data_IF_593296777790
#
_entry.id   IF_593296777790
#
_cell.length_a   1.000
_cell.length_b   1.000
_cell.length_c   1.000
_cell.angle_alpha   90.00
_cell.angle_beta   90.00
_cell.angle_gamma   90.00
#
_symmetry.space_group_name_H-M   'P 1'
#
loop_
_entity.id
_entity.type
_entity.pdbx_description
1 polymer ?
#
# COMPACT_ATOMS: atom_id res chain seq x y z
N UNK A 1 11.70 50.12 5.99
CA UNK A 1 11.18 49.55 5.16
C UNK A 1 10.53 47.98 5.03
N UNK A 2 9.35 47.62 5.69
CA UNK A 2 9.27 46.86 5.59
C UNK A 2 8.28 47.08 3.94
N UNK A 3 8.40 46.28 2.78
CA UNK A 3 7.68 45.71 1.83
C UNK A 3 6.64 44.95 2.10
N UNK A 4 5.10 44.84 2.28
CA UNK A 4 3.81 44.29 2.17
C UNK A 4 4.18 43.45 1.41
N UNK A 5 3.90 42.18 1.05
CA UNK A 5 3.56 41.62 -0.35
C UNK A 5 2.06 41.31 0.22
N UNK A 6 1.55 41.80 -0.31
CA UNK A 6 -0.27 41.67 -0.48
C UNK A 6 -0.45 40.23 -1.55
N UNK A 7 -1.10 39.36 -1.16
CA UNK A 7 -1.57 37.91 -1.77
C UNK A 7 -2.82 39.20 -2.59
N UNK A 8 -2.59 38.51 -4.09
CA UNK A 8 -3.75 39.22 -5.14
C UNK A 8 -5.07 38.83 -4.89
N UNK A 9 -5.89 39.53 -5.20
CA UNK A 9 -7.24 39.76 -4.92
C UNK A 9 -8.13 38.30 -5.48
N UNK A 10 -8.06 37.76 -6.16
CA UNK A 10 -8.42 36.23 -7.08
C UNK A 10 -8.42 35.32 -5.77
N UNK A 11 -7.72 35.16 -4.55
CA UNK A 11 -7.59 34.13 -3.71
C UNK A 11 -8.48 33.90 -2.39
N UNK A 12 -9.62 35.20 -1.79
CA UNK A 12 -10.13 35.73 -0.89
C UNK A 12 -11.71 34.81 -1.32
N UNK A 13 -12.31 35.21 -2.63
CA UNK A 13 -13.57 35.30 -2.22
C UNK A 13 -13.77 33.25 -2.50
N UNK A 14 -13.04 32.67 -2.58
CA UNK A 14 -13.25 31.18 -2.69
C UNK A 14 -13.72 30.43 -1.12
N UNK A 15 -13.48 31.56 -0.09
CA UNK A 15 -13.35 30.36 0.99
C UNK A 15 -14.37 30.90 1.84
N UNK A 16 -15.45 31.92 1.52
CA UNK A 16 -17.08 32.31 2.22
C UNK A 16 -18.24 31.65 1.27
N UNK A 17 -18.81 30.68 1.83
CA UNK A 17 -19.52 29.92 1.32
C UNK A 17 -19.88 28.59 1.98
N UNK A 18 -20.61 28.20 2.79
CA UNK A 18 -21.56 26.92 3.31
C UNK A 18 -20.62 25.98 4.08
N UNK A 19 -21.27 26.36 5.38
CA UNK A 19 -21.28 25.52 6.23
C UNK A 19 -22.65 24.68 6.12
N UNK A 20 -23.03 23.69 6.23
CA UNK A 20 -24.44 22.42 6.64
C UNK A 20 -25.53 22.44 5.56
N UNK A 21 -25.33 20.65 5.42
CA UNK A 21 -25.70 19.79 4.67
C UNK A 21 -25.11 19.19 3.50
N UNK A 22 -24.63 17.90 4.03
CA UNK A 22 -24.09 16.94 2.80
C UNK A 22 -25.26 16.52 2.06
N UNK A 23 -25.22 17.67 0.51
CA UNK A 23 -26.02 16.75 -0.55
C UNK A 23 -24.47 16.28 -1.27
N UNK A 24 -24.43 15.23 -1.14
CA UNK A 24 -23.42 14.48 -2.24
C UNK A 24 -23.82 14.80 -4.04
N UNK A 25 -22.89 15.63 -4.18
CA UNK A 25 -22.59 15.88 -5.87
C UNK A 25 -23.09 14.60 -6.32
N UNK A 26 -24.59 14.61 -7.43
CA UNK A 26 -24.67 13.20 -8.52
C UNK A 26 -23.10 12.95 -9.39
N UNK A 27 -22.52 13.80 -9.25
CA UNK A 27 -21.33 13.81 -9.79
C UNK A 27 -20.08 12.39 -9.55
N UNK A 28 -20.28 12.62 -7.90
CA UNK A 28 -18.92 12.13 -7.04
C UNK A 28 -19.67 10.47 -7.25
N UNK A 29 -20.83 10.65 -6.75
CA UNK A 29 -21.92 8.54 -6.35
C UNK A 29 -21.48 8.06 -8.46
N UNK A 30 -21.61 8.75 -8.96
CA UNK A 30 -20.92 8.49 -10.96
C UNK A 30 -19.29 7.94 -11.01
N UNK A 31 -18.95 8.97 -10.30
CA UNK A 31 -17.42 8.54 -10.05
C UNK A 31 -17.11 7.46 -9.19
N UNK A 32 -17.63 7.04 -8.24
CA UNK A 32 -17.55 5.71 -7.05
C UNK A 32 -18.38 4.50 -8.53
N UNK A 33 -18.96 4.60 -8.80
CA UNK A 33 -19.81 3.56 -9.42
C UNK A 33 -18.83 3.47 -10.56
N UNK A 34 -17.66 4.50 -11.14
CA UNK A 34 -16.80 3.91 -12.28
C UNK A 34 -15.68 3.15 -11.64
N UNK A 35 -15.20 2.97 -10.69
CA UNK A 35 -13.99 3.23 -10.17
C UNK A 35 -14.37 1.67 -9.18
N UNK A 36 -15.16 1.71 -8.36
CA UNK A 36 -15.31 0.43 -7.46
C UNK A 36 -15.06 -0.67 -7.78
N UNK A 37 -15.05 -1.09 -9.35
CA UNK A 37 -14.67 -2.67 -9.78
C UNK A 37 -13.15 -2.49 -10.26
N UNK A 38 -12.40 -1.61 -9.79
CA UNK A 38 -11.06 -1.11 -10.00
C UNK A 38 -10.04 -1.20 -9.37
N UNK A 39 -10.60 -0.40 -8.06
CA UNK A 39 -9.56 -0.29 -6.82
C UNK A 39 -9.19 -1.38 -6.35
N UNK A 40 -9.51 -2.56 -5.79
CA UNK A 40 -9.56 -3.20 -4.80
C UNK A 40 -9.87 -2.81 -3.63
N UNK A 41 -10.28 -1.74 -3.24
CA UNK A 41 -10.67 -0.97 -2.01
C UNK A 41 -11.91 -1.35 -1.53
N UNK A 42 -12.94 -1.58 -0.87
CA UNK A 42 -14.20 -1.78 -0.36
C UNK A 42 -14.91 -0.65 -1.12
N UNK A 43 -15.67 -1.08 -1.39
CA UNK A 43 -16.82 0.18 -1.70
C UNK A 43 -17.27 1.12 -0.91
N UNK A 44 -17.33 0.74 0.27
CA UNK A 44 -18.18 1.47 1.63
C UNK A 44 -16.96 2.33 2.21
N UNK A 45 -15.61 2.28 1.49
CA UNK A 45 -14.33 2.78 2.15
C UNK A 45 -14.72 4.09 0.98
N UNK A 46 -14.61 4.05 -0.24
CA UNK A 46 -14.50 4.76 -1.40
C UNK A 46 -14.70 6.50 -0.99
N UNK A 47 -16.01 6.39 -0.46
CA UNK A 47 -16.46 7.39 -0.07
C UNK A 47 -15.97 8.56 1.26
N UNK A 48 -15.70 7.55 2.17
CA UNK A 48 -15.19 7.91 3.42
C UNK A 48 -13.39 8.87 3.11
N UNK A 49 -12.39 7.69 2.58
CA UNK A 49 -11.49 8.27 2.06
C UNK A 49 -11.30 9.11 1.04
N UNK A 50 -12.30 9.61 0.51
CA UNK A 50 -12.55 10.94 -0.62
C UNK A 50 -12.85 11.91 0.19
N UNK A 51 -13.66 11.88 1.45
CA UNK A 51 -13.61 12.81 2.29
C UNK A 51 -12.58 13.25 2.99
N UNK A 52 -11.48 12.52 3.96
CA UNK A 52 -10.66 12.21 4.30
C UNK A 52 -9.81 13.40 3.30
N UNK A 53 -9.63 13.11 2.10
CA UNK A 53 -8.84 14.05 0.67
C UNK A 53 -9.12 15.26 1.09
N UNK A 54 -10.55 15.56 0.87
CA UNK A 54 -11.25 16.46 0.95
C UNK A 54 -10.95 17.41 2.29
N UNK A 55 -11.19 17.11 3.09
CA UNK A 55 -11.36 17.44 4.33
C UNK A 55 -9.56 17.99 4.73
N UNK A 56 -8.64 17.42 4.58
CA UNK A 56 -7.24 17.59 4.69
C UNK A 56 -6.45 18.34 3.87
N UNK A 57 -7.25 18.78 2.38
CA UNK A 57 -6.63 19.16 1.25
C UNK A 57 -5.36 18.26 0.89
N UNK A 58 -5.38 17.04 0.85
CA UNK A 58 -4.57 15.83 0.67
C UNK A 58 -4.69 15.40 -0.49
N UNK A 59 -3.86 15.51 -1.48
CA UNK A 59 -4.08 14.04 -2.37
C UNK A 59 -3.35 12.75 -1.46
N UNK A 60 -4.39 11.38 -1.78
CA UNK A 60 -3.89 10.41 -0.82
C UNK A 60 -3.95 9.33 -2.30
N UNK A 61 -2.87 8.84 -2.50
CA UNK A 61 -2.99 7.81 -3.22
C UNK A 61 -2.73 6.11 -2.18
N UNK A 62 -3.30 5.16 -2.82
CA UNK A 62 -3.51 3.82 -2.35
C UNK A 62 -3.24 2.93 -3.52
N UNK A 63 -2.03 2.21 -3.20
CA UNK A 63 -1.58 1.06 -4.11
C UNK A 63 -2.71 0.28 -4.46
N UNK A 64 -1.74 -1.25 -5.47
CA UNK A 64 -2.82 -1.86 -5.89
C UNK A 64 -3.73 -2.68 -4.85
N UNK A 65 -4.58 -2.94 -4.31
CA UNK A 65 -5.50 -4.15 -3.24
C UNK A 65 -5.57 -5.39 -4.26
N UNK A 66 -5.34 -6.33 -3.88
CA UNK A 66 -6.24 -7.54 -4.53
C UNK A 66 -8.03 -7.64 -4.22
N UNK A 67 -8.85 -7.64 -5.38
CA UNK A 67 -10.00 -7.73 -4.85
C UNK A 67 -10.20 -8.87 -3.93
N UNK A 68 -9.66 -10.27 -4.02
CA UNK A 68 -9.99 -11.28 -2.69
C UNK A 68 -10.19 -10.61 -1.64
N UNK A 69 -8.65 -9.55 -1.30
CA UNK A 69 -8.93 -9.10 -0.14
C UNK A 69 -9.88 -7.98 0.41
N UNK A 70 -10.36 -7.69 -0.79
CA UNK A 70 -11.44 -7.09 -0.53
C UNK A 70 -12.56 -7.36 -0.01
N UNK A 71 -13.10 -8.47 0.00
CA UNK A 71 -14.36 -9.44 0.38
C UNK A 71 -13.64 -9.73 2.09
N UNK A 72 -12.10 -10.08 2.25
CA UNK A 72 -12.09 -10.45 3.60
C UNK A 72 -12.16 -9.44 4.36
N UNK A 73 -11.65 -8.20 3.90
CA UNK A 73 -11.91 -7.06 4.77
C UNK A 73 -13.12 -6.61 5.38
N UNK A 74 -14.33 -6.41 4.07
CA UNK A 74 -15.46 -6.59 4.77
C UNK A 74 -16.46 -7.31 5.33
N UNK A 75 -15.86 -8.53 5.00
CA UNK A 75 -16.02 -9.61 5.90
C UNK A 75 -15.65 -9.50 7.64
N UNK A 76 -14.54 -8.21 7.82
CA UNK A 76 -13.83 -8.05 9.33
C UNK A 76 -12.46 -8.63 9.69
N UNK A 77 -12.32 -9.27 8.45
CA UNK A 77 -10.87 -9.86 8.53
C UNK A 77 -9.59 -8.92 8.90
N UNK A 78 -8.81 -9.29 9.94
CA UNK A 78 -7.69 -8.13 10.43
C UNK A 78 -6.58 -7.71 9.23
N UNK A 79 -6.47 -7.35 9.01
CA UNK A 79 -5.15 -6.79 7.96
C UNK A 79 -3.83 -6.89 8.92
N UNK A 80 -2.57 -7.15 8.12
CA UNK A 80 -1.74 -7.30 8.26
C UNK A 80 -0.42 -5.78 8.49
N UNK A 81 0.13 -5.93 9.76
CA UNK A 81 0.56 -4.91 10.17
C UNK A 81 2.09 -4.29 9.71
N UNK A 82 2.70 -3.80 9.79
CA UNK A 82 3.85 -3.33 9.50
C UNK A 82 5.28 -4.58 9.92
N UNK A 83 5.05 -5.03 10.92
CA UNK A 83 5.87 -6.54 11.32
C UNK A 83 5.54 -7.66 10.79
N UNK A 84 4.15 -7.74 9.60
CA UNK A 84 4.09 -9.07 9.09
C UNK A 84 4.64 -8.74 7.82
N UNK A 85 6.30 -9.56 7.30
CA UNK A 85 6.38 -9.51 6.00
C UNK A 85 6.40 -10.20 5.19
N UNK A 86 5.12 -11.47 5.81
CA UNK A 86 4.73 -12.30 4.52
C UNK A 86 4.10 -11.82 3.42
N UNK A 87 3.93 -12.50 2.01
CA UNK A 87 3.40 -12.26 1.08
C UNK A 87 1.84 -12.77 0.76
N UNK A 88 1.14 -12.30 0.54
CA UNK A 88 -0.41 -12.90 0.58
C UNK A 88 -0.33 -13.95 -0.73
N UNK A 89 -1.40 -14.63 -0.52
CA UNK A 89 -1.45 -15.58 -1.32
C UNK A 89 -2.60 -15.19 -2.68
N UNK A 90 -2.71 -15.12 -3.64
CA UNK A 90 -3.63 -14.85 -4.86
C UNK A 90 -4.09 -16.11 -5.49
N UNK A 91 -3.91 -17.37 -4.98
CA UNK A 91 -4.64 -18.08 -6.04
C UNK A 91 -5.33 -19.26 -4.68
N UNK A 92 -5.70 -20.58 -4.94
CA UNK A 92 -6.29 -21.38 -3.75
C UNK A 92 -7.08 -20.89 -3.07
N UNK A 93 -7.76 -22.04 -1.97
CA UNK A 93 -8.37 -21.43 -0.91
C UNK A 93 -7.74 -21.00 0.19
N UNK A 94 -6.94 -20.30 0.00
CA UNK A 94 -5.87 -19.06 0.86
C UNK A 94 -5.81 -18.09 0.16
N UNK A 95 -6.13 -17.87 -0.61
CA UNK A 95 -6.64 -16.46 -1.88
C UNK A 95 -7.16 -15.39 -0.82
N UNK A 96 -5.99 -14.33 -0.90
CA UNK A 96 -6.42 -13.24 0.12
C UNK A 96 -5.94 -13.12 1.52
N UNK A 97 -5.15 -14.25 1.90
CA UNK A 97 -4.36 -14.49 2.81
C UNK A 97 -3.27 -14.65 3.34
N UNK A 98 -2.32 -14.62 4.23
CA UNK A 98 -1.04 -14.90 4.86
C UNK A 98 -0.73 -16.16 5.35
N UNK A 99 0.10 -16.95 4.08
CA UNK A 99 0.23 -18.30 4.56
C UNK A 99 1.65 -18.36 5.09
N UNK A 100 1.71 -19.88 6.08
CA UNK A 100 2.94 -19.57 7.49
C UNK A 100 4.10 -20.49 6.41
N UNK A 101 3.20 -20.88 5.48
CA UNK A 101 4.19 -21.60 3.95
C UNK A 101 3.90 -20.46 3.00
N UNK A 102 5.14 -19.91 2.63
CA UNK A 102 5.02 -19.00 1.72
C UNK A 102 4.83 -19.96 0.10
N UNK A 103 5.28 -20.85 -0.04
CA UNK A 103 5.30 -21.69 -1.01
C UNK A 103 3.90 -21.41 -1.66
N UNK A 104 2.55 -21.59 -0.61
CA UNK A 104 1.40 -21.35 -1.01
C UNK A 104 0.96 -19.74 -1.23
N UNK A 105 2.21 -18.92 -0.85
CA UNK A 105 1.19 -17.53 -1.61
C UNK A 105 1.69 -17.21 -2.69
N UNK A 106 1.84 -16.08 -3.63
CA UNK A 106 2.12 -15.80 -5.30
C UNK A 106 3.30 -15.89 -5.23
N UNK A 107 4.20 -15.75 -4.29
CA UNK A 107 5.29 -16.66 -4.92
C UNK A 107 5.66 -17.80 -4.73
N UNK A 108 4.90 -18.77 -5.03
CA UNK A 108 4.63 -20.12 -5.91
C UNK A 108 5.60 -20.08 -7.18
N UNK A 109 5.29 -19.13 -7.96
CA UNK A 109 6.34 -19.35 -9.22
C UNK A 109 7.83 -19.38 -8.90
N UNK A 110 8.45 -18.78 -7.86
CA UNK A 110 9.38 -19.18 -7.08
C UNK A 110 10.01 -20.34 -6.49
N UNK A 111 9.24 -21.15 -6.47
CA UNK A 111 9.44 -22.42 -5.89
C UNK A 111 10.88 -23.82 -6.56
N UNK A 112 10.77 -22.93 -8.05
CA UNK A 112 12.00 -23.94 -8.98
C UNK A 112 12.77 -22.64 -9.13
N UNK A 113 12.37 -21.31 -9.33
CA UNK A 113 13.19 -20.72 -10.13
C UNK A 113 13.93 -19.41 -8.85
N UNK A 114 13.37 -19.53 -7.45
CA UNK A 114 14.22 -18.54 -6.09
C UNK A 114 14.02 -19.31 -4.81
N UNK A 115 14.09 -20.73 -5.07
CA UNK A 115 13.64 -20.98 -3.68
C UNK A 115 14.62 -20.41 -2.15
N UNK A 116 15.40 -19.74 -2.75
CA UNK A 116 15.90 -19.15 -1.74
C UNK A 116 15.32 -18.10 -1.28
N UNK A 117 14.37 -17.10 -2.18
CA UNK A 117 13.02 -15.97 -1.86
C UNK A 117 12.06 -16.20 -1.23
N UNK A 118 11.85 -17.66 -1.25
CA UNK A 118 10.58 -18.76 -0.27
C UNK A 118 11.19 -18.72 1.00
N UNK A 119 12.41 -19.53 1.28
CA UNK A 119 12.62 -19.66 2.63
C UNK A 119 13.29 -17.90 2.98
N UNK A 120 13.38 -16.78 2.59
CA UNK A 120 13.79 -15.93 3.01
C UNK A 120 12.24 -15.35 3.80
N UNK A 121 11.20 -15.42 3.20
CA UNK A 121 9.47 -15.44 3.20
C UNK A 121 9.48 -16.11 4.37
N UNK A 122 9.25 -17.17 4.67
CA UNK A 122 9.61 -18.21 5.42
C UNK A 122 9.87 -17.43 6.77
N UNK A 123 10.95 -17.56 6.53
CA UNK A 123 12.05 -17.23 7.61
C UNK A 123 11.33 -16.06 8.68
N UNK A 124 10.93 -14.92 7.88
CA UNK A 124 9.98 -13.48 8.05
C UNK A 124 9.24 -13.87 8.95
N UNK A 125 8.44 -14.93 7.89
CA UNK A 125 6.90 -15.48 8.91
C UNK A 125 7.67 -15.97 10.50
N UNK A 126 8.19 -16.85 10.61
CA UNK A 126 8.57 -17.18 11.78
C UNK A 126 9.42 -16.39 12.63
N UNK A 127 10.28 -15.63 12.45
CA UNK A 127 10.36 -14.14 13.22
C UNK A 127 9.36 -13.56 13.69
N UNK A 128 8.15 -13.62 12.83
CA UNK A 128 6.83 -12.66 13.17
C UNK A 128 6.42 -13.21 14.57
N UNK A 129 6.04 -14.93 14.05
CA UNK A 129 5.43 -15.35 15.04
C UNK A 129 6.31 -15.52 16.48
N UNK A 130 7.63 -15.68 16.07
CA UNK A 130 8.48 -15.44 17.74
C UNK A 130 8.35 -14.22 18.15
N UNK A 131 8.45 -13.30 17.49
CA UNK A 131 8.12 -12.00 17.76
C UNK A 131 7.14 -11.70 18.38
N UNK A 132 5.57 -11.99 18.53
CA UNK A 132 4.61 -12.71 19.02
C UNK A 132 3.57 -11.60 17.99
N UNK A 133 3.86 -11.25 16.91
CA UNK A 133 3.09 -10.46 15.96
C UNK A 133 1.92 -11.10 15.45
N UNK A 134 2.41 -12.41 15.09
CA UNK A 134 1.39 -13.04 14.52
C UNK A 134 1.12 -14.59 15.23
N UNK A 135 0.14 -15.56 14.92
CA UNK A 135 0.35 -16.91 14.98
C UNK A 135 -0.16 -17.40 14.06
N UNK A 136 0.45 -18.25 14.03
CA UNK A 136 -0.36 -19.78 13.05
C UNK A 136 -1.40 -20.58 13.49
N UNK A 137 -2.33 -20.46 12.53
CA UNK A 137 -3.53 -21.29 12.76
C UNK A 137 -4.09 -22.42 11.32
N UNK A 138 -4.93 -23.28 11.44
CA UNK A 138 -5.05 -24.10 10.50
C UNK A 138 -6.31 -23.18 9.89
N UNK A 139 -6.25 -23.02 8.05
CA UNK A 139 -7.18 -22.50 7.42
C UNK A 139 -8.22 -22.67 7.40
N UNK A 140 -9.63 -22.52 7.63
CA UNK A 140 -11.12 -22.21 8.08
C UNK A 140 -11.62 -21.64 7.54
N UNK A 141 -12.00 -21.98 5.98
CA UNK A 141 -13.28 -21.27 5.49
C UNK A 141 -15.10 -21.52 5.43
N UNK A 142 -15.58 -20.88 4.82
CA UNK A 142 -17.14 -20.88 4.93
C UNK A 142 -17.30 -21.58 3.83
N UNK A 143 -18.71 -22.17 3.70
CA UNK A 143 -19.25 -22.81 2.09
C UNK A 143 -19.13 -21.21 1.71
N UNK A 144 -20.01 -20.25 1.95
CA UNK A 144 -19.97 -18.95 1.32
C UNK A 144 -18.12 -18.59 0.49
N UNK A 145 -17.28 -18.50 1.46
CA UNK A 145 -16.15 -17.87 0.68
C UNK A 145 -15.21 -18.98 -0.43
N UNK A 146 -16.33 -20.23 -0.35
CA UNK A 146 -15.47 -21.50 -1.62
C UNK A 146 -16.46 -20.78 -2.17
N UNK A 147 -17.66 -20.49 -2.50
CA UNK A 147 -18.37 -20.33 -3.12
C UNK A 147 -18.06 -18.70 -4.31
N UNK A 148 -17.66 -18.13 -3.45
CA UNK A 148 -17.02 -16.65 -4.53
C UNK A 148 -15.48 -17.06 -4.59
N UNK A 149 -14.60 -18.02 -4.12
CA UNK A 149 -13.10 -18.35 -4.81
C UNK A 149 -13.84 -19.19 -6.10
N UNK A 150 -15.20 -19.43 -5.98
CA UNK A 150 -14.98 -20.59 -7.80
C UNK A 150 -15.90 -20.03 -8.35
N UNK A 151 -15.97 -18.99 -8.38
CA UNK A 151 -16.84 -18.20 -8.82
C UNK A 151 -16.06 -17.21 -9.69
N UNK A 152 -14.80 -16.89 -8.95
CA UNK A 152 -13.66 -15.84 -9.47
C UNK A 152 -12.47 -17.19 -10.10
N UNK A 153 -12.40 -17.88 -10.36
CA UNK A 153 -11.65 -19.39 -10.62
C UNK A 153 -10.29 -19.62 -10.29
N UNK A 154 -10.50 -18.56 -8.45
CA UNK A 154 -9.57 -19.50 -7.14
C UNK A 154 -9.51 -21.15 -7.09
N UNK A 155 -10.73 -21.41 -7.07
CA UNK A 155 -10.79 -22.80 -6.88
C UNK A 155 -11.46 -23.50 -7.91
N UNK A 156 -11.22 -24.46 -8.91
CA UNK A 156 -11.77 -25.59 -9.76
C UNK A 156 -12.03 -26.97 -8.68
N UNK A 157 -12.88 -27.69 -10.50
CA UNK A 157 -13.37 -29.08 -9.90
C UNK A 157 -13.80 -29.46 -8.38
N UNK A 158 -14.54 -28.67 -8.09
CA UNK A 158 -15.03 -28.54 -6.65
C UNK A 158 -16.15 -29.88 -6.53
N UNK A 159 -16.66 -31.02 -5.89
CA UNK A 159 -17.21 -32.27 -5.69
C UNK A 159 -18.23 -31.81 -4.56
N UNK A 160 -19.02 -32.64 -4.59
CA UNK A 160 -20.04 -32.68 -3.81
C UNK A 160 -19.77 -33.45 -3.02
N UNK A 161 -20.08 -32.91 -1.46
CA UNK A 161 -19.78 -33.49 -0.13
C UNK A 161 -20.29 -34.99 -0.05
N UNK A 162 -18.81 -35.43 0.43
CA UNK A 162 -19.12 -36.88 0.54
C UNK A 162 -19.69 -37.47 1.77
N UNK A 163 -19.99 -38.87 2.61
CA UNK A 163 -20.95 -38.87 3.68
C UNK A 163 -20.14 -38.98 5.00
N UNK A 164 -19.56 -37.99 5.11
CA UNK A 164 -18.32 -37.13 5.95
C UNK A 164 -18.45 -35.93 5.72
N UNK A 165 -18.83 -35.21 4.94
CA UNK A 165 -19.09 -33.79 4.76
C UNK A 165 -17.97 -33.53 3.85
N UNK A 166 -17.03 -33.97 3.69
CA UNK A 166 -15.75 -33.83 3.13
C UNK A 166 -15.64 -32.99 1.37
N UNK A 167 -15.01 -32.17 1.41
CA UNK A 167 -15.47 -31.47 -0.10
C UNK A 167 -14.07 -31.42 -0.81
N UNK A 168 -13.76 -32.12 -2.02
CA UNK A 168 -12.33 -31.95 -2.65
C UNK A 168 -12.50 -31.39 -3.68
N UNK A 169 -11.89 -30.20 -4.22
CA UNK A 169 -11.36 -29.04 -5.05
C UNK A 169 -9.78 -29.49 -5.69
N UNK A 170 -9.23 -28.34 -6.80
CA UNK A 170 -8.43 -28.53 -7.26
C UNK A 170 -7.95 -26.71 -7.10
N UNK A 171 -6.63 -26.20 -7.25
CA UNK A 171 -6.63 -24.80 -7.66
C UNK A 171 -5.22 -24.86 -8.62
N UNK A 172 -5.09 -23.75 -9.66
CA UNK A 172 -4.18 -23.59 -10.43
C UNK A 172 -3.33 -22.38 -9.91
N UNK A 173 -1.99 -22.68 -9.58
CA UNK A 173 -0.95 -22.06 -8.86
C UNK A 173 -0.71 -21.08 -9.78
N UNK A 174 0.45 -19.94 -9.43
CA UNK A 174 1.20 -18.60 -10.01
C UNK A 174 2.13 -19.46 -11.18
N UNK A 175 2.60 -20.70 -11.45
CA UNK A 175 3.55 -21.35 -11.80
C UNK A 175 2.45 -22.45 -13.29
N UNK A 176 1.26 -22.35 -13.00
CA UNK A 176 0.74 -23.07 -13.60
C UNK A 176 0.17 -24.45 -13.29
N UNK A 177 0.69 -24.61 -12.06
CA UNK A 177 0.60 -26.65 -11.73
C UNK A 177 -0.90 -26.67 -10.92
N UNK A 178 -1.15 -27.73 -10.97
CA UNK A 178 -2.11 -27.69 -10.21
C UNK A 178 -2.65 -28.17 -9.05
N UNK A 179 -3.10 -27.69 -7.56
CA UNK A 179 -2.69 -28.45 -6.28
C UNK A 179 -4.50 -28.84 -6.38
N UNK A 180 -3.95 -30.07 -5.51
CA UNK A 180 -5.49 -30.79 -4.70
C UNK A 180 -5.66 -30.49 -3.13
N UNK A 181 -7.05 -30.37 -2.60
CA UNK A 181 -6.87 -29.80 -1.60
C UNK A 181 -8.43 -30.32 -1.03
N UNK A 182 -8.69 -30.29 0.22
CA UNK A 182 -9.42 -31.45 0.88
C UNK A 182 -10.45 -30.29 1.70
N UNK A 183 -11.71 -29.79 1.99
CA UNK A 183 -12.46 -28.82 2.50
C UNK A 183 -13.23 -30.03 3.66
N UNK A 184 -12.84 -30.07 5.25
CA UNK A 184 -13.10 -31.58 5.89
C UNK A 184 -14.29 -30.08 7.25
N UNK A 185 -15.03 -30.89 7.16
CA UNK A 185 -16.05 -29.72 8.86
C UNK A 185 -15.26 -29.47 10.09
N UNK A 186 -15.05 -28.42 10.31
CA UNK A 186 -13.88 -28.28 11.42
C UNK A 186 -14.68 -28.48 12.53
N UNK A 187 -14.15 -29.30 13.24
CA UNK A 187 -14.99 -29.77 14.80
C UNK A 187 -15.09 -28.90 15.66
N UNK A 188 -15.82 -28.73 16.15
CA UNK A 188 -16.20 -27.53 17.31
C UNK A 188 -15.92 -25.97 17.12
N UNK A 189 -15.41 -26.20 15.47
CA UNK A 189 -15.88 -24.36 15.11
C UNK A 189 -17.17 -24.58 14.44
N UNK A 190 -17.23 -22.86 14.99
CA UNK A 190 -19.03 -21.90 14.29
C UNK A 190 -19.39 -23.20 12.99
N UNK A 191 -20.69 -23.28 13.10
CA UNK A 191 -21.33 -24.36 12.64
C UNK A 191 -21.40 -23.76 11.10
N UNK A 192 -20.68 -24.74 10.09
CA UNK A 192 -20.44 -23.94 8.65
C UNK A 192 -19.54 -24.00 8.28
N UNK A 193 -18.12 -23.64 9.09
CA UNK A 193 -16.80 -23.84 8.73
C UNK A 193 -16.21 -25.19 7.97
N UNK A 194 -15.25 -25.20 7.29
CA UNK A 194 -14.37 -26.03 6.40
C UNK A 194 -12.99 -26.01 6.74
N UNK A 195 -12.26 -26.65 7.46
CA UNK A 195 -10.73 -26.90 7.74
C UNK A 195 -10.24 -27.25 6.70
N UNK A 196 -9.12 -26.43 5.51
CA UNK A 196 -8.42 -26.76 4.21
C UNK A 196 -7.59 -27.51 4.59
N UNK A 197 -7.52 -28.28 3.89
CA UNK A 197 -6.15 -29.87 3.77
C UNK A 197 -5.42 -29.78 2.74
N UNK A 198 -3.92 -29.87 2.20
CA UNK A 198 -3.25 -30.26 1.48
C UNK A 198 -2.32 -31.52 1.46
N UNK A 199 -2.70 -32.26 1.19
CA UNK A 199 -1.83 -33.69 1.06
C UNK A 199 -1.70 -34.41 2.46
N UNK A 200 -3.07 -33.97 3.15
CA UNK A 200 -3.35 -34.87 4.16
C UNK A 200 -3.11 -33.98 5.84
N UNK A 201 -2.41 -32.93 5.41
CA UNK A 201 -2.08 -31.60 6.41
C UNK A 201 -2.96 -30.24 6.54
N UNK A 202 -3.51 -30.02 7.43
CA UNK A 202 -3.98 -28.79 7.25
C UNK A 202 -2.90 -27.20 6.81
N UNK A 203 -3.67 -26.67 5.90
CA UNK A 203 -3.07 -25.45 5.39
C UNK A 203 -3.10 -24.27 6.56
N UNK A 204 -1.96 -24.13 6.63
CA UNK A 204 -2.14 -22.99 7.55
C UNK A 204 -1.96 -21.34 7.65
N UNK A 205 -2.32 -20.79 8.14
CA UNK A 205 -2.13 -19.27 7.42
C UNK A 205 -2.18 -18.26 9.08
N UNK A 206 -1.62 -17.31 9.16
CA UNK A 206 -1.33 -16.35 10.19
C UNK A 206 -2.51 -15.58 10.43
N UNK A 207 -3.08 -15.21 11.97
CA UNK A 207 -3.92 -14.66 12.37
C UNK A 207 -3.23 -13.50 13.48
N UNK A 208 -3.99 -13.01 14.38
CA UNK A 208 -3.99 -11.86 15.38
C UNK A 208 -3.53 -12.81 16.77
N UNK A 209 -4.96 -13.82 16.65
CA UNK A 209 -4.88 -14.99 18.06
C UNK A 209 -5.19 -16.27 17.93
N UNK A 210 -5.38 -17.17 18.14
CA UNK A 210 -5.46 -18.95 17.69
C UNK A 210 -6.65 -18.91 17.56
N UNK A 211 -7.73 -18.04 17.82
CA UNK A 211 -9.18 -18.11 17.84
C UNK A 211 -9.62 -17.48 16.85
N UNK A 212 -8.53 -16.31 16.36
CA UNK A 212 -9.25 -15.16 15.25
C UNK A 212 -9.13 -15.70 14.18
N UNK A 213 -9.67 -14.15 13.23
CA UNK A 213 -9.62 -15.02 11.75
C UNK A 213 -8.10 -14.42 11.22
N UNK A 214 -8.16 -15.34 9.87
CA UNK A 214 -6.57 -15.23 9.48
C UNK A 214 -6.51 -13.48 8.98
N UNK A 215 -5.22 -12.99 8.65
CA UNK A 215 -4.83 -11.65 8.72
C UNK A 215 -4.97 -11.96 6.76
N UNK A 216 -5.54 -10.31 6.51
CA UNK A 216 -5.52 -10.50 4.89
C UNK A 216 -4.23 -9.02 4.59
N UNK A 217 -4.28 -8.94 3.51
CA UNK A 217 -3.71 -7.61 2.91
C UNK A 217 -4.03 -6.68 3.58
N UNK A 218 -3.46 -5.31 3.84
CA UNK A 218 -3.68 -3.93 4.43
C UNK A 218 -3.85 -2.97 3.19
N UNK A 219 -4.55 -1.81 3.16
CA UNK A 219 -4.24 -0.87 2.01
C UNK A 219 -3.13 0.05 2.14
N UNK A 220 -1.94 -0.46 1.32
CA UNK A 220 -1.06 0.27 1.37
C UNK A 220 -0.85 1.71 0.92
N UNK A 221 -0.59 2.47 1.48
CA UNK A 221 -0.81 3.91 1.19
C UNK A 221 0.71 4.53 0.12
N UNK A 222 0.35 4.46 -1.01
CA UNK A 222 0.81 4.82 -2.56
C UNK A 222 1.60 6.59 -2.34
N UNK A 223 1.12 7.45 -1.75
CA UNK A 223 1.48 8.59 -1.12
C UNK A 223 0.23 9.50 -0.15
N UNK A 224 1.10 10.15 0.52
CA UNK A 224 0.20 11.51 1.07
C UNK A 224 0.74 12.88 0.42
N UNK A 225 0.04 13.79 -0.48
CA UNK A 225 0.58 14.90 -0.88
C UNK A 225 -0.24 16.41 -0.56
N UNK A 226 0.19 16.84 0.22
CA UNK A 226 -0.16 18.11 0.71
C UNK A 226 -0.15 19.27 -0.38
N UNK A 227 -1.86 19.92 -0.07
CA UNK A 227 -1.20 20.87 -0.45
C UNK A 227 -0.49 22.21 -0.10
N UNK A 228 0.47 22.80 -1.09
CA UNK A 228 1.67 23.84 -0.87
C UNK A 228 1.57 24.86 0.17
N UNK A 229 -0.22 25.07 0.31
CA UNK A 229 -0.31 26.06 1.29
C UNK A 229 -0.11 25.56 2.97
N UNK A 230 -0.48 24.21 3.28
CA UNK A 230 0.10 23.63 4.18
C UNK A 230 1.36 22.75 4.33
N UNK A 231 2.59 22.44 3.73
CA UNK A 231 3.70 22.18 3.47
C UNK A 231 4.32 22.36 4.43
N UNK A 232 4.72 21.90 5.15
CA UNK A 232 5.68 22.13 6.81
C UNK A 232 6.38 21.04 6.95
N UNK A 233 7.43 21.28 8.24
CA UNK A 233 8.39 20.31 8.79
C UNK A 233 7.52 18.97 8.79
N UNK A 234 6.46 18.94 9.22
CA UNK A 234 5.22 17.52 9.13
C UNK A 234 5.30 16.66 7.71
N UNK A 235 6.23 16.94 6.90
CA UNK A 235 6.05 16.62 5.51
C UNK A 235 7.99 15.88 5.27
N UNK A 236 8.96 16.63 6.35
CA UNK A 236 9.79 15.99 6.44
C UNK A 236 10.37 14.23 6.57
N UNK A 237 10.98 13.24 6.02
CA UNK A 237 10.93 11.82 6.20
C UNK A 237 11.95 11.94 7.18
N UNK A 238 12.03 11.16 8.26
CA UNK A 238 13.29 11.02 8.84
C UNK A 238 14.52 10.43 8.31
N UNK A 239 14.61 9.78 7.58
CA UNK A 239 15.32 9.19 6.43
C UNK A 239 14.91 9.71 4.73
N UNK A 240 15.57 11.00 4.66
CA UNK A 240 14.96 12.08 3.43
C UNK A 240 15.98 10.85 2.05
N UNK A 241 16.86 10.49 1.88
CA UNK A 241 17.34 9.50 1.04
C UNK A 241 16.44 8.04 0.84
N UNK A 242 15.59 8.00 1.26
CA UNK A 242 14.89 6.68 1.61
C UNK A 242 15.67 5.53 1.70
N UNK A 243 16.70 5.23 0.67
CA UNK A 243 16.99 4.05 0.39
C UNK A 243 19.07 4.74 0.61
N UNK A 244 19.47 2.95 1.09
CA UNK A 244 21.22 3.44 1.97
C UNK A 244 22.24 3.61 0.57
N UNK A 245 21.80 3.43 -0.83
CA UNK A 245 22.14 2.82 -2.06
C UNK A 245 22.08 4.34 -2.61
N UNK A 246 21.20 4.55 -2.33
CA UNK A 246 20.69 6.41 -3.24
C UNK A 246 21.53 7.10 -1.96
N UNK A 247 21.43 7.57 -1.02
CA UNK A 247 21.89 8.23 0.03
C UNK A 247 24.06 7.89 -0.32
N UNK A 248 24.87 6.38 -0.71
CA UNK A 248 25.68 6.50 -0.84
C UNK A 248 26.29 7.03 -2.15
N UNK A 249 25.71 7.08 -2.91
CA UNK A 249 25.48 7.03 -4.44
C UNK A 249 25.73 8.55 -4.70
N UNK A 250 24.67 9.62 -3.60
CA UNK A 250 25.31 11.01 -3.23
C UNK A 250 26.32 11.41 -2.76
N UNK A 251 26.46 10.68 -1.60
CA UNK A 251 28.07 10.84 -1.05
C UNK A 251 29.12 10.51 -1.83
N UNK A 252 28.70 9.80 -2.68
CA UNK A 252 29.95 9.08 -4.23
C UNK A 252 29.75 10.37 -5.01
N UNK A 253 29.09 11.02 -5.19
CA UNK A 253 28.92 12.45 -6.24
C UNK A 253 29.25 13.44 -5.71
N UNK A 254 30.29 13.49 -4.45
CA UNK A 254 30.75 14.49 -3.95
C UNK A 254 32.16 14.58 -3.71
N UNK A 255 32.91 12.82 -3.99
CA UNK A 255 34.10 12.66 -3.88
C UNK A 255 34.57 12.76 -4.85
N UNK A 256 34.09 12.81 -6.45
CA UNK A 256 34.41 13.44 -7.54
C UNK A 256 34.37 14.41 -8.26
N UNK A 257 34.21 15.22 -7.44
CA UNK A 257 34.30 16.69 -7.54
C UNK A 257 35.18 17.62 -7.19
N UNK A 258 35.83 17.28 -6.20
CA UNK A 258 36.90 17.92 -5.73
C UNK A 258 38.51 16.87 -5.32
N UNK A 259 39.13 17.84 -5.69
CA UNK A 259 40.49 17.61 -5.38
C UNK A 259 40.95 17.25 -3.91
N UNK A 260 39.96 17.37 -3.45
CA UNK A 260 39.96 16.75 -1.55
C UNK A 260 39.56 15.33 -1.29
N UNK A 261 40.47 14.71 -0.88
CA UNK A 261 39.77 13.46 -0.17
C UNK A 261 38.99 13.52 1.41
N UNK A 262 37.81 13.71 0.43
CA UNK A 262 36.63 13.16 1.44
C UNK A 262 35.94 12.14 0.59
N UNK A 263 36.08 10.91 1.14
CA UNK A 263 35.06 10.23 2.63
C UNK A 263 35.82 11.20 3.76
N UNK A 264 36.94 11.35 4.01
CA UNK A 264 37.60 11.50 5.86
C UNK A 264 37.31 12.68 5.98
N UNK A 265 36.16 13.50 5.34
CA UNK A 265 35.61 14.64 6.06
C UNK A 265 34.43 14.74 6.21
N UNK A 266 33.68 13.52 6.35
CA UNK A 266 32.54 13.62 6.52
C UNK A 266 32.47 13.78 8.00
N UNK A 267 31.31 14.36 8.59
CA UNK A 267 30.74 14.46 9.86
C UNK A 267 30.67 13.06 10.55
N UNK A 268 31.22 12.53 11.53
CA UNK A 268 31.18 11.27 12.24
C UNK A 268 30.05 10.24 11.64
N UNK A 269 28.89 11.21 11.89
CA UNK A 269 27.07 10.08 11.72
C UNK A 269 26.79 10.04 10.51
N UNK A 270 27.64 10.64 9.32
CA UNK A 270 27.40 10.39 7.70
C UNK A 270 28.52 9.34 7.38
N UNK A 271 29.04 9.52 7.95
CA UNK A 271 30.91 7.88 8.33
C UNK A 271 29.74 7.25 8.50
N UNK A 272 29.26 6.42 9.52
CA UNK A 272 28.84 5.62 10.37
C UNK A 272 27.21 4.98 9.31
N UNK A 273 26.68 5.99 9.31
CA UNK A 273 25.53 5.62 7.85
C UNK A 273 25.64 5.22 6.48
N UNK A 274 27.03 6.19 5.75
CA UNK A 274 27.75 5.56 4.74
C UNK A 274 28.35 4.24 4.99
N UNK A 275 28.67 3.50 6.05
CA UNK A 275 29.44 2.29 6.65
C UNK A 275 28.32 1.03 6.51
N UNK A 276 27.08 1.29 7.35
CA UNK A 276 26.13 0.65 7.47
C UNK A 276 24.78 1.15 7.38
N UNK A 277 23.92 0.23 6.65
CA UNK A 277 22.56 0.38 6.31
C UNK A 277 21.69 0.26 7.57
N UNK A 278 22.40 -0.47 8.45
CA UNK A 278 21.50 -0.66 9.97
C UNK A 278 21.37 1.04 10.71
N UNK A 279 22.47 1.95 10.35
CA UNK A 279 22.78 2.66 11.20
C UNK A 279 21.75 4.00 10.63
N UNK A 280 21.97 3.92 8.90
CA UNK A 280 21.67 4.57 7.99
C UNK A 280 20.00 4.32 8.12
N UNK A 281 19.25 3.54 8.43
CA UNK A 281 17.78 3.43 8.83
C UNK A 281 17.64 3.44 10.24
N UNK A 282 18.39 3.69 10.91
CA UNK A 282 18.26 4.05 13.08
C UNK A 282 17.09 4.74 13.02
N UNK A 283 16.72 6.11 12.32
CA UNK A 283 15.71 6.45 12.28
C UNK A 283 14.21 6.63 11.97
N UNK A 284 14.09 5.31 11.40
CA UNK A 284 12.67 4.76 10.84
C UNK A 284 11.93 4.19 12.31
N UNK A 285 10.66 4.70 12.14
CA UNK A 285 10.04 4.37 12.88
C UNK A 285 9.77 3.06 13.12
N UNK A 286 9.78 2.19 14.30
CA UNK A 286 9.91 0.33 14.43
C UNK A 286 8.79 0.14 13.91
N UNK A 287 7.47 0.66 13.95
CA UNK A 287 5.98 0.40 14.27
C UNK A 287 5.51 0.90 12.70
N UNK A 288 5.89 2.09 12.12
CA UNK A 288 5.23 2.49 10.62
C UNK A 288 6.05 3.06 9.87
N UNK A 289 7.72 2.30 10.06
CA UNK A 289 8.97 2.49 9.36
C UNK A 289 9.00 4.01 8.66
N UNK A 290 9.70 4.54 7.83
CA UNK A 290 9.79 5.50 7.28
C UNK A 290 8.91 6.53 7.25
N UNK A 291 7.73 6.61 7.58
CA UNK A 291 6.68 7.62 8.13
C UNK A 291 7.21 9.14 7.92
N UNK A 292 6.66 10.26 7.30
CA UNK A 292 6.36 11.57 7.58
C UNK A 292 5.48 11.92 8.97
N UNK A 293 5.83 12.86 9.95
CA UNK A 293 4.87 13.23 10.92
C UNK A 293 3.25 13.35 10.29
N UNK A 294 3.37 13.70 8.88
CA UNK A 294 1.95 13.72 8.76
C UNK A 294 1.01 12.60 8.35
N UNK A 295 2.22 11.47 7.59
CA UNK A 295 1.46 10.35 7.37
C UNK A 295 1.06 9.52 8.77
N UNK A 296 1.85 9.36 10.17
CA UNK A 296 2.35 8.82 11.03
C UNK A 296 0.36 9.55 11.78
N UNK A 297 0.47 10.98 11.56
CA UNK A 297 -1.22 11.50 12.06
C UNK A 297 -2.70 11.29 11.29
N UNK A 298 -2.21 10.53 10.03
CA UNK A 298 -3.28 10.79 8.94
C UNK A 298 -3.50 8.96 9.24
N UNK A 299 -2.55 8.37 9.15
CA UNK A 299 -3.12 6.53 9.73
C UNK A 299 -4.21 6.79 10.82
N UNK A 300 -4.76 7.05 11.36
CA UNK A 300 -5.50 6.83 12.60
C UNK A 300 -6.53 7.57 12.18
N UNK A 301 -6.53 8.84 11.27
CA UNK A 301 -7.79 9.86 10.87
C UNK A 301 -8.26 9.05 9.88
N UNK A 302 -7.66 8.15 8.95
CA UNK A 302 -8.07 7.36 8.12
C UNK A 302 -9.08 6.38 8.85
N UNK A 303 -7.87 5.36 9.48
CA UNK A 303 -8.80 4.27 10.01
C UNK A 303 -10.24 4.53 10.74
N UNK A 304 -10.22 5.88 11.46
CA UNK A 304 -11.53 6.27 11.78
C UNK A 304 -12.35 6.19 11.20
N UNK A 305 -12.25 7.20 9.92
CA UNK A 305 -13.12 7.06 8.99
C UNK A 305 -13.61 6.31 8.18
N UNK A 306 -12.86 4.99 7.98
CA UNK A 306 -13.12 3.60 7.08
C UNK A 306 -13.94 2.50 8.02
N UNK A 307 -13.23 2.58 8.96
CA UNK A 307 -13.60 1.38 9.47
C UNK A 307 -13.99 1.86 11.07
N UNK A 308 -13.74 2.67 11.41
CA UNK A 308 -14.02 3.34 13.19
C UNK A 308 -13.37 2.58 14.34
N UNK A 309 -14.02 1.54 15.26
CA UNK A 309 -13.68 0.65 15.92
C UNK A 309 -13.40 -0.82 15.27
N UNK A 310 -13.30 -0.72 14.23
CA UNK A 310 -13.19 -2.25 13.24
C UNK A 310 -11.99 -2.50 12.80
N UNK A 311 -11.91 -3.69 12.31
CA UNK A 311 -10.03 -3.72 12.08
C UNK A 311 -9.20 -2.53 11.24
N UNK A 312 -7.97 -2.22 11.65
CA UNK A 312 -7.49 -1.26 10.83
C UNK A 312 -7.03 -1.79 9.34
N UNK A 313 -6.97 -0.75 8.77
CA UNK A 313 -6.59 -1.36 6.36
C UNK A 313 -5.79 -0.35 6.84
N UNK A 314 -5.19 0.72 7.36
CA UNK A 314 -3.52 1.51 7.11
C UNK A 314 -2.67 1.65 7.95
N UNK A 315 -1.83 0.64 7.94
CA UNK A 315 -0.94 0.64 9.34
C UNK A 315 0.64 1.41 9.18
N UNK A 316 1.48 1.59 8.40
CA UNK A 316 2.53 2.12 7.96
C UNK A 316 2.67 3.54 7.03
N UNK A 317 4.13 3.68 6.80
CA UNK A 317 4.24 4.26 5.48
C UNK A 317 4.05 4.61 4.43
N UNK A 318 3.74 5.51 3.94
CA UNK A 318 3.73 5.62 2.10
C UNK A 318 4.90 4.69 1.62
N UNK A 319 4.79 4.55 0.10
CA UNK A 319 5.85 4.05 -0.77
C UNK A 319 6.84 5.20 -1.19
N UNK A 320 6.14 6.34 -1.29
CA UNK A 320 6.32 7.58 -1.48
C UNK A 320 8.30 7.59 -0.35
N UNK A 321 7.74 6.83 0.45
CA UNK A 321 9.15 7.39 1.70
C UNK A 321 9.74 5.99 2.11
N UNK A 322 9.13 4.70 1.22
CA UNK A 322 9.81 3.34 1.58
C UNK A 322 10.96 3.06 0.73
N UNK A 323 11.54 2.41 1.36
CA UNK A 323 13.11 1.85 0.70
C UNK A 323 12.64 0.28 0.11
N UNK A 324 11.39 -0.04 0.63
CA UNK A 324 11.08 -1.53 -0.28
C UNK A 324 10.81 -1.05 -1.69
N UNK A 325 10.03 -0.07 -2.17
CA UNK A 325 9.44 0.55 -2.91
C UNK A 325 10.07 -0.68 -3.98
N UNK A 326 8.52 -1.35 -5.06
CA UNK A 326 9.30 -1.42 -6.63
C UNK A 326 8.08 -0.65 -7.35
N UNK A 327 8.70 -0.07 -8.48
CA UNK A 327 7.75 0.77 -8.72
C UNK A 327 6.63 -0.08 -9.76
N UNK A 328 6.97 -0.87 -10.44
CA UNK A 328 6.15 -1.28 -11.29
C UNK A 328 5.03 -2.45 -10.22
N UNK A 329 5.05 -1.99 -9.53
CA UNK A 329 4.24 -2.80 -8.59
C UNK A 329 3.22 -1.96 -7.73
N UNK A 330 3.53 -0.86 -8.16
CA UNK A 330 2.37 0.61 -7.78
C UNK A 330 1.32 0.72 -8.47
N UNK A 331 1.08 -0.22 -9.62
CA UNK A 331 -0.17 0.13 -10.59
C UNK A 331 -0.89 -1.38 -10.87
N UNK A 332 -2.21 -1.43 -11.38
CA UNK A 332 -2.98 -0.11 -10.93
C UNK A 332 -2.87 0.69 -9.37
N UNK A 333 -3.15 2.49 -8.95
CA UNK A 333 -2.84 2.96 -8.05
C UNK A 333 -4.19 3.56 -7.61
N UNK A 334 -4.85 3.41 -6.91
CA UNK A 334 -5.96 4.41 -6.83
C UNK A 334 -5.91 5.55 -6.14
N UNK A 335 -6.13 6.94 -6.31
CA UNK A 335 -5.86 8.04 -5.89
C UNK A 335 -7.48 9.17 -5.52
N UNK A 336 -7.20 9.28 -4.18
CA UNK A 336 -8.07 10.76 -3.88
C UNK A 336 -7.79 12.17 -3.76
N UNK A 337 -8.67 13.00 -4.94
CA UNK A 337 -8.07 14.06 -5.01
C UNK A 337 -9.08 14.85 -4.37
N UNK A 338 -8.93 16.02 -3.26
CA UNK A 338 -9.59 16.71 -2.71
C UNK A 338 -9.97 17.73 -3.87
N UNK A 339 -9.98 18.20 -4.88
CA UNK A 339 -10.93 17.87 -5.90
C UNK A 339 -10.64 17.66 -7.15
N UNK A 340 -11.72 17.68 -8.88
CA UNK A 340 -10.70 17.39 -9.71
C UNK A 340 -9.59 18.19 -10.32
N UNK A 341 -8.79 17.68 -10.81
CA UNK A 341 -7.42 17.86 -11.33
C UNK A 341 -7.56 17.80 -13.12
N UNK A 342 -7.75 18.78 -14.09
CA UNK A 342 -8.25 18.43 -14.91
C UNK A 342 -9.22 17.77 -15.80
N UNK A 343 -8.64 16.56 -16.41
CA UNK A 343 -9.05 15.21 -16.83
C UNK A 343 -9.10 14.41 -15.66
N UNK A 344 -8.48 13.80 -14.62
CA UNK A 344 -8.78 13.07 -13.53
C UNK A 344 -9.79 13.76 -12.51
N UNK A 345 -10.88 12.76 -12.39
CA UNK A 345 -12.11 13.24 -11.24
C UNK A 345 -11.37 12.46 -9.99
N UNK A 346 -11.92 13.51 -8.70
CA UNK A 346 -12.04 12.97 -7.63
C UNK A 346 -11.20 11.92 -6.79
N UNK A 347 -11.91 10.92 -7.30
CA UNK A 347 -11.50 9.15 -7.08
C UNK A 347 -11.10 8.75 -8.42
N UNK A 348 -9.55 8.55 -8.87
CA UNK A 348 -8.79 7.91 -10.46
C UNK A 348 -8.40 7.14 -10.05
N UNK A 349 -8.62 5.79 -10.72
CA UNK A 349 -7.24 4.50 -10.91
C UNK A 349 -6.60 5.15 -12.26
N UNK A 350 -5.12 4.78 -11.49
CA UNK A 350 -4.04 5.03 -12.15
C UNK A 350 -3.29 4.20 -12.85
N UNK A 351 -3.22 3.38 -14.23
CA UNK A 351 -3.19 2.32 -14.58
C UNK A 351 -1.81 2.40 -14.65
N UNK A 352 -0.54 3.04 -15.19
CA UNK A 352 0.59 3.08 -15.35
C UNK A 352 1.23 4.22 -15.47
N UNK A 353 2.61 4.11 -15.52
CA UNK A 353 3.42 5.25 -15.77
C UNK A 353 3.41 6.53 -16.33
N UNK A 354 2.88 6.23 -17.60
CA UNK A 354 2.34 7.64 -18.53
C UNK A 354 1.02 8.42 -17.64
N UNK A 355 0.11 7.82 -17.00
CA UNK A 355 -0.94 8.11 -16.53
C UNK A 355 -0.47 8.82 -14.77
N UNK A 356 0.37 8.32 -14.54
CA UNK A 356 1.04 8.66 -13.24
C UNK A 356 1.98 9.72 -13.33
N UNK A 357 2.61 9.91 -14.28
CA UNK A 357 3.23 11.07 -14.85
C UNK A 357 2.33 12.08 -15.14
N UNK A 358 1.83 12.07 -15.67
CA UNK A 358 0.36 13.18 -15.88
C UNK A 358 -0.26 13.20 -14.80
N UNK A 359 -0.24 12.50 -13.67
CA UNK A 359 -1.10 13.12 -12.56
C UNK A 359 -0.39 13.74 -11.80
N UNK A 360 1.00 13.31 -11.77
CA UNK A 360 1.87 14.37 -10.99
C UNK A 360 2.02 15.62 -11.09
N UNK A 361 1.96 15.95 -12.75
CA UNK A 361 2.24 17.28 -13.34
C UNK A 361 1.28 17.73 -13.27
N UNK A 362 0.21 16.97 -13.15
CA UNK A 362 -1.00 18.15 -13.03
C UNK A 362 -1.44 18.47 -10.97
N UNK A 363 -0.93 17.75 -10.36
CA UNK A 363 -1.17 17.67 -8.96
C UNK A 363 -0.15 19.16 -8.48
N UNK A 364 1.33 19.32 -8.98
CA UNK A 364 2.31 19.97 -8.54
C UNK A 364 2.05 21.46 -9.51
N UNK A 365 1.12 21.25 -10.59
CA UNK A 365 0.51 22.68 -11.51
C UNK A 365 -0.49 23.15 -10.73
N UNK A 366 -1.42 22.18 -9.97
CA UNK A 366 -2.41 22.94 -8.92
C UNK A 366 -2.30 22.99 -7.90
N UNK A 367 -0.91 23.43 -7.52
CA UNK A 367 0.07 23.50 -5.99
C UNK A 367 0.14 22.49 -4.60
N UNK A 368 -0.13 21.27 -5.49
CA UNK A 368 -0.14 20.55 -4.34
C UNK A 368 1.29 20.15 -4.68
N UNK A 369 2.07 19.37 -2.84
CA UNK A 369 3.43 19.01 -3.17
C UNK A 369 3.20 17.54 -3.14
N UNK A 370 3.97 16.80 -4.16
CA UNK A 370 3.83 15.20 -4.64
C UNK A 370 5.67 14.82 -3.70
N UNK A 371 5.29 14.28 -2.85
CA UNK A 371 6.80 13.58 -2.24
C UNK A 371 6.97 11.66 -3.53
N UNK A 372 8.47 12.57 -3.95
CA UNK A 372 8.51 11.48 -5.21
C UNK A 372 9.74 10.53 -4.08
N UNK A 373 9.74 8.90 -4.36
CA UNK A 373 10.47 8.16 -4.06
C UNK A 373 11.78 8.16 -4.80
N UNK A 374 12.82 8.07 -4.76
CA UNK A 374 14.13 8.10 -5.70
C UNK A 374 13.83 6.81 -6.52
N UNK A 375 13.18 5.35 -5.68
CA UNK A 375 13.07 3.95 -6.39
C UNK A 375 12.16 4.17 -7.48
N UNK A 376 11.56 4.90 -7.70
CA UNK A 376 10.29 5.55 -8.82
C UNK A 376 11.07 5.76 -10.08
N UNK A 377 10.43 5.05 -11.04
CA UNK A 377 10.69 5.89 -12.81
C UNK A 377 11.14 6.90 -12.83
N UNK A 378 12.59 7.29 -13.15
CA UNK A 378 12.67 8.52 -13.54
C UNK A 378 11.93 9.03 -14.32
N UNK A 379 10.87 8.86 -14.75
CA UNK A 379 9.70 10.20 -16.03
C UNK A 379 9.13 10.75 -14.66
N UNK A 380 8.75 9.73 -13.60
CA UNK A 380 8.04 10.59 -12.53
C UNK A 380 8.63 11.36 -11.68
N UNK A 381 10.22 11.11 -11.38
CA UNK A 381 11.26 11.97 -10.19
C UNK A 381 11.60 12.83 -11.28
N UNK A 382 11.88 13.16 -12.23
CA UNK A 382 12.22 14.26 -13.00
C UNK A 382 11.02 15.41 -13.61
N UNK A 383 9.65 14.82 -13.05
CA UNK A 383 8.61 15.91 -13.37
C UNK A 383 8.60 17.46 -12.38
N UNK A 384 9.14 18.24 -13.41
CA UNK A 384 8.97 19.51 -12.70
C UNK A 384 7.37 20.41 -12.70
N UNK A 385 6.99 21.64 -11.76
CA UNK A 385 5.87 22.36 -11.97
C UNK A 385 6.53 23.12 -13.69
N UNK A 386 5.17 23.47 -14.12
CA UNK A 386 5.52 23.97 -15.46
C UNK A 386 5.84 24.85 -15.42
N UNK A 387 5.80 26.12 -14.61
CA UNK A 387 5.76 27.59 -14.44
C UNK A 387 7.79 27.79 -14.04
N UNK A 388 8.16 26.09 -13.49
CA UNK A 388 9.30 26.74 -13.12
C UNK A 388 10.73 25.74 -14.32
N UNK A 389 9.48 24.93 -15.36
CA UNK A 389 10.32 24.96 -16.59
C UNK A 389 10.47 26.03 -17.66
N UNK A 390 9.27 26.58 -17.96
CA UNK A 390 8.76 27.61 -18.79
C UNK A 390 10.07 28.85 -18.03
N UNK A 391 10.14 29.00 -17.15
CA UNK A 391 11.09 30.13 -16.12
C UNK A 391 12.73 29.75 -16.69
N UNK A 392 12.80 28.47 -15.96
CA UNK A 392 14.41 28.06 -16.35
C UNK A 392 14.52 28.04 -18.57
N UNK A 393 13.68 27.90 -19.11
CA UNK A 393 13.79 28.05 -20.70
C UNK A 393 14.14 29.81 -20.99
N UNK A 394 13.35 30.38 -20.27
CA UNK A 394 13.17 31.87 -20.42
C UNK A 394 14.72 32.10 -19.75
N UNK A 395 15.53 31.97 -18.38
CA UNK A 395 16.75 32.33 -18.50
C UNK A 395 17.60 31.63 -19.20
N UNK A 396 17.51 30.61 -19.79
CA UNK A 396 18.45 30.13 -20.75
C UNK A 396 18.74 30.59 -22.39
N UNK A 397 17.45 31.72 -22.73
CA UNK A 397 18.18 32.18 -23.80
C UNK A 397 18.44 33.74 -23.55
N UNK A 398 18.31 33.94 -22.39
CA UNK A 398 19.62 35.13 -22.29
C UNK A 398 20.98 35.07 -21.81
#
# INVERSE_FOLDING_TARGET
MLHCIQPCGASLRALEGQIDRRVIAPDLLQVIENVQHRTGIAASHLMPLQNVAKEKNCIIGIRPVEAVATGLIEDGHPTKDFHIKGKSANWGPQSGMICVDQAFSKLECCLTSDPARIEKFNGKNRQCIEGGHAVAVPLAISRERMRTLLAGDLITDMHSADAQGRISFSAKAPSGVFYKFEAIPAPGVVAGLYQINHQGQPLEVLAKTPEGKALTADYDLHLVGPHISDLGPQDNLPVPDIAHDVFKARINGYTDRATHSRPRNLAIELREDYASASSFYHKEDPDIGNATSRIAAMIPVINAALVGEGERVVHHNADSGSPASEATANYPATFFLPTKLEKFDEICVIENLQQMTALVQQAKNSGYYIPLNPLWEPEITSVRRSDFTNFQRLLNRI
#
